data_IF_533325341815
#
_entry.id   IF_533325341815
#
_cell.length_a   1.000
_cell.length_b   1.000
_cell.length_c   1.000
_cell.angle_alpha   90.00
_cell.angle_beta   90.00
_cell.angle_gamma   90.00
#
_symmetry.space_group_name_H-M   'P 1'
#
loop_
_entity.id
_entity.type
_entity.pdbx_description
1 polymer ?
#
# COMPACT_ATOMS: atom_id res chain seq x y z
N UNK A 1 -48.03 28.31 4.83
CA UNK A 1 -48.10 27.87 3.08
C UNK A 1 -46.95 26.60 3.28
N UNK A 2 -46.78 25.55 3.32
CA UNK A 2 -46.01 24.15 3.56
C UNK A 2 -45.79 24.19 2.17
N UNK A 3 -44.12 24.17 1.36
CA UNK A 3 -44.04 23.62 0.18
C UNK A 3 -43.28 22.10 0.31
N UNK A 4 -43.98 21.06 0.26
CA UNK A 4 -43.48 19.71 0.30
C UNK A 4 -42.05 19.43 -0.86
N UNK A 5 -40.92 19.05 -0.19
CA UNK A 5 -39.86 18.89 -1.21
C UNK A 5 -39.53 17.35 -1.61
N UNK A 6 -39.65 17.04 -2.92
CA UNK A 6 -40.41 16.22 -3.05
C UNK A 6 -38.78 15.29 -3.79
N UNK A 7 -38.27 14.79 -3.12
CA UNK A 7 -36.54 14.03 -3.67
C UNK A 7 -36.60 12.98 -5.36
N UNK A 8 -36.25 13.25 -5.72
CA UNK A 8 -36.37 12.97 -7.17
C UNK A 8 -35.81 11.10 -7.00
N UNK A 9 -36.34 10.36 -7.66
CA UNK A 9 -36.28 8.72 -7.60
C UNK A 9 -34.99 8.18 -8.47
N UNK A 10 -34.54 6.91 -7.88
CA UNK A 10 -33.33 6.47 -8.17
C UNK A 10 -33.76 5.62 -9.66
N UNK A 11 -32.74 5.88 -10.31
CA UNK A 11 -32.94 5.71 -11.87
C UNK A 11 -32.41 4.60 -11.78
N UNK A 12 -33.05 3.31 -12.64
CA UNK A 12 -32.52 1.73 -12.56
C UNK A 12 -31.31 1.72 -13.35
N UNK A 13 -30.45 0.66 -13.58
CA UNK A 13 -29.02 0.94 -14.08
C UNK A 13 -29.68 -0.49 -15.18
N UNK A 14 -30.14 -0.30 -16.27
CA UNK A 14 -30.11 -1.02 -17.18
C UNK A 14 -28.25 -2.01 -17.42
N UNK A 15 -28.56 -3.36 -17.11
CA UNK A 15 -27.32 -4.05 -17.32
C UNK A 15 -27.33 -4.66 -18.71
N UNK A 16 -26.41 -4.71 -19.60
CA UNK A 16 -25.70 -4.79 -21.02
C UNK A 16 -25.64 -6.07 -20.78
N UNK A 17 -25.79 -6.49 -21.45
CA UNK A 17 -25.69 -8.60 -21.58
C UNK A 17 -24.31 -8.46 -22.24
N UNK A 18 -23.31 -9.43 -21.63
CA UNK A 18 -22.22 -9.14 -22.39
C UNK A 18 -22.10 -11.08 -23.11
N UNK A 19 -21.92 -10.67 -24.34
CA UNK A 19 -21.67 -11.63 -24.97
C UNK A 19 -20.16 -12.75 -24.91
N UNK A 20 -20.76 -13.97 -25.04
CA UNK A 20 -19.40 -14.99 -24.77
C UNK A 20 -18.76 -14.93 -25.78
N UNK A 21 -17.21 -15.05 -25.14
CA UNK A 21 -15.99 -15.28 -26.19
C UNK A 21 -15.73 -16.74 -26.51
N UNK A 22 -15.39 -17.01 -27.58
CA UNK A 22 -15.04 -18.60 -27.75
C UNK A 22 -14.00 -18.88 -27.25
N UNK A 23 -13.50 -20.06 -26.31
CA UNK A 23 -11.99 -20.28 -25.97
C UNK A 23 -11.65 -21.18 -26.77
N UNK A 24 -10.15 -20.47 -27.21
CA UNK A 24 -9.36 -21.83 -28.29
C UNK A 24 -8.78 -22.38 -27.62
N UNK A 25 -8.52 -23.87 -27.68
CA UNK A 25 -7.79 -25.06 -27.66
C UNK A 25 -6.58 -24.99 -26.61
N UNK A 26 -6.84 -25.52 -25.69
CA UNK A 26 -4.61 -25.51 -25.13
C UNK A 26 -4.16 -26.53 -25.67
N UNK A 27 -3.07 -26.49 -26.33
CA UNK A 27 -1.68 -27.56 -26.83
C UNK A 27 -1.19 -27.62 -25.55
N UNK A 28 -0.93 -29.32 -25.31
CA UNK A 28 -0.37 -29.76 -23.88
C UNK A 28 1.20 -30.02 -24.25
N UNK A 29 1.84 -29.51 -23.44
CA UNK A 29 3.40 -29.42 -23.77
C UNK A 29 3.95 -30.68 -22.89
N UNK A 30 4.56 -31.79 -23.23
CA UNK A 30 4.73 -32.98 -22.78
C UNK A 30 6.11 -32.69 -22.05
N UNK A 31 5.82 -33.52 -20.57
CA UNK A 31 6.84 -34.15 -19.85
C UNK A 31 8.06 -34.65 -20.19
N UNK A 32 9.40 -34.27 -20.43
CA UNK A 32 10.34 -35.19 -20.94
C UNK A 32 11.24 -34.86 -19.67
N UNK A 33 11.35 -36.35 -18.92
CA UNK A 33 11.96 -36.53 -17.53
C UNK A 33 13.30 -37.50 -18.23
N UNK A 34 14.32 -36.90 -17.80
CA UNK A 34 15.62 -37.56 -18.36
C UNK A 34 16.84 -37.33 -16.51
N UNK A 35 16.82 -38.49 -16.38
CA UNK A 35 17.89 -38.75 -15.18
C UNK A 35 18.97 -38.66 -15.48
N UNK A 36 19.56 -37.65 -13.97
CA UNK A 36 21.07 -37.22 -13.50
C UNK A 36 22.03 -38.47 -13.29
N UNK A 37 22.73 -39.32 -13.83
CA UNK A 37 23.77 -40.24 -13.57
C UNK A 37 24.38 -39.07 -12.36
N UNK A 38 24.48 -39.28 -11.13
CA UNK A 38 26.12 -38.65 -10.27
C UNK A 38 26.63 -39.99 -9.93
N UNK A 39 27.83 -39.61 -10.60
CA UNK A 39 29.41 -40.53 -10.15
C UNK A 39 29.77 -40.23 -8.93
N UNK A 40 30.31 -40.94 -8.35
CA UNK A 40 30.74 -40.41 -6.46
C UNK A 40 32.48 -40.17 -6.94
N UNK A 41 32.32 -39.08 -5.96
CA UNK A 41 33.82 -38.50 -6.21
C UNK A 41 34.68 -39.17 -5.05
N UNK A 42 35.83 -39.44 -5.22
CA UNK A 42 36.95 -39.91 -4.10
C UNK A 42 37.27 -39.48 -2.93
N UNK A 43 37.14 -40.35 -2.12
CA UNK A 43 37.38 -39.35 -0.59
C UNK A 43 38.75 -39.71 -0.08
N UNK A 44 39.49 -38.61 0.07
CA UNK A 44 41.03 -38.65 0.92
C UNK A 44 41.87 -39.14 2.46
N UNK A 45 42.05 -39.88 2.03
CA UNK A 45 42.25 -40.55 3.32
C UNK A 45 42.74 -39.60 4.80
N UNK A 46 41.73 -40.57 5.56
CA UNK A 46 42.05 -40.22 7.08
C UNK A 46 43.11 -40.30 7.68
N UNK A 47 43.18 -39.55 8.60
CA UNK A 47 44.93 -39.81 9.40
C UNK A 47 44.36 -39.78 10.74
N UNK A 48 44.21 -40.95 11.63
CA UNK A 48 43.52 -41.32 12.46
C UNK A 48 43.69 -40.61 13.49
N UNK A 49 43.45 -39.89 14.26
CA UNK A 49 43.41 -39.62 15.66
C UNK A 49 42.42 -40.74 16.47
N UNK A 50 42.77 -41.14 16.93
CA UNK A 50 42.20 -42.61 17.90
C UNK A 50 41.52 -41.61 19.19
N UNK A 51 40.11 -41.13 19.27
CA UNK A 51 39.40 -40.54 19.94
C UNK A 51 39.28 -41.72 21.42
N UNK A 52 39.39 -41.64 22.10
CA UNK A 52 39.02 -42.74 23.72
C UNK A 52 37.48 -42.39 23.44
N UNK A 53 36.63 -42.75 22.61
CA UNK A 53 34.88 -42.65 23.14
C UNK A 53 34.75 -43.61 24.95
N UNK A 54 34.97 -42.76 25.96
CA UNK A 54 34.85 -43.09 27.22
C UNK A 54 33.44 -44.22 26.94
N UNK A 55 33.37 -45.15 27.76
CA UNK A 55 32.02 -45.91 27.15
C UNK A 55 30.91 -45.70 28.25
N UNK A 56 29.79 -45.28 27.10
CA UNK A 56 29.05 -44.46 27.76
C UNK A 56 27.93 -45.29 28.70
N UNK A 57 28.20 -44.66 29.82
CA UNK A 57 27.11 -45.28 31.02
C UNK A 57 25.57 -45.67 29.87
N UNK A 58 24.87 -46.66 30.00
CA UNK A 58 23.59 -47.08 29.65
C UNK A 58 22.82 -45.60 29.52
N UNK A 59 22.55 -44.94 28.46
CA UNK A 59 22.01 -44.02 28.76
C UNK A 59 20.69 -44.06 29.25
N UNK A 60 19.63 -43.68 29.91
CA UNK A 60 18.25 -43.93 30.99
C UNK A 60 17.92 -43.69 29.20
N UNK A 61 16.67 -44.88 29.12
CA UNK A 61 16.03 -45.03 28.44
C UNK A 61 15.08 -43.56 27.88
N UNK A 62 15.34 -43.55 26.71
CA UNK A 62 15.09 -42.21 25.67
C UNK A 62 13.89 -42.17 25.41
N UNK A 63 13.03 -43.33 25.82
CA UNK A 63 11.53 -43.46 25.73
C UNK A 63 10.86 -43.02 27.07
N UNK A 64 11.67 -42.87 28.16
CA UNK A 64 11.32 -42.23 29.22
C UNK A 64 11.27 -40.85 29.88
N UNK A 65 11.72 -39.74 28.73
CA UNK A 65 11.59 -38.56 29.00
C UNK A 65 10.67 -37.80 28.38
N UNK A 66 9.53 -37.02 29.32
CA UNK A 66 8.29 -36.46 28.90
C UNK A 66 8.41 -35.72 27.55
N UNK A 67 7.91 -35.51 26.02
CA UNK A 67 8.33 -35.02 25.16
C UNK A 67 8.49 -33.28 25.38
N UNK A 68 9.26 -32.86 24.46
CA UNK A 68 9.98 -31.38 24.83
C UNK A 68 8.47 -30.47 24.30
N UNK A 69 8.29 -29.81 25.08
CA UNK A 69 6.73 -28.82 24.74
C UNK A 69 7.19 -27.49 24.72
N UNK A 70 7.25 -26.96 23.32
CA UNK A 70 7.88 -25.83 22.56
C UNK A 70 7.18 -24.55 23.76
N UNK A 71 6.24 -24.47 24.32
CA UNK A 71 5.30 -23.46 25.17
C UNK A 71 5.59 -23.28 26.44
N UNK A 72 6.69 -24.36 26.56
CA UNK A 72 7.71 -24.31 28.17
C UNK A 72 8.61 -23.63 27.96
N UNK A 73 9.16 -23.37 26.79
CA UNK A 73 10.32 -22.10 26.76
C UNK A 73 10.04 -20.81 27.32
N UNK A 74 11.29 -19.91 27.50
CA UNK A 74 11.32 -18.39 27.75
C UNK A 74 10.64 -17.55 26.44
N UNK A 75 10.12 -16.74 26.68
CA UNK A 75 9.21 -15.80 25.52
C UNK A 75 10.73 -15.19 24.61
N UNK A 76 11.41 -15.08 25.02
CA UNK A 76 12.82 -14.21 24.59
C UNK A 76 13.42 -15.58 23.45
N UNK A 77 13.18 -16.86 24.15
CA UNK A 77 13.54 -18.02 23.35
C UNK A 77 12.22 -18.42 22.31
N UNK A 78 11.71 -18.25 22.21
CA UNK A 78 10.24 -18.46 21.44
C UNK A 78 10.59 -17.54 20.45
N UNK A 79 10.60 -16.20 20.41
CA UNK A 79 10.63 -14.90 19.29
C UNK A 79 12.36 -15.57 19.08
N UNK A 80 13.05 -15.74 19.23
CA UNK A 80 14.63 -16.31 18.77
C UNK A 80 13.86 -17.58 17.70
N UNK A 81 13.10 -18.07 17.74
CA UNK A 81 13.02 -19.23 17.11
C UNK A 81 12.05 -18.74 15.96
N UNK A 82 11.22 -17.91 16.46
CA UNK A 82 9.93 -17.50 15.21
C UNK A 82 10.96 -16.35 14.20
N UNK A 83 12.13 -15.68 14.94
CA UNK A 83 13.00 -14.84 13.54
C UNK A 83 13.68 -15.64 12.69
N UNK A 84 14.04 -17.15 12.84
CA UNK A 84 14.24 -17.97 12.34
C UNK A 84 13.12 -19.02 11.14
N UNK A 85 11.88 -18.41 11.49
CA UNK A 85 10.66 -19.12 10.81
C UNK A 85 10.20 -18.02 10.15
N UNK A 86 10.02 -16.56 10.66
CA UNK A 86 9.03 -15.84 9.90
C UNK A 86 10.23 -14.88 9.65
N UNK A 87 9.90 -14.14 8.40
CA UNK A 87 10.47 -12.88 8.44
C UNK A 87 10.70 -11.29 8.98
N UNK A 88 11.73 -10.98 9.32
CA UNK A 88 11.58 -9.84 10.17
C UNK A 88 12.82 -9.12 9.25
N UNK A 89 12.88 -7.25 9.74
CA UNK A 89 13.08 -6.24 9.20
C UNK A 89 13.59 -6.41 7.73
N UNK A 90 12.02 -6.74 7.36
CA UNK A 90 12.10 -6.68 5.60
C UNK A 90 11.09 -5.29 5.01
N UNK A 91 11.34 -4.83 3.87
CA UNK A 91 10.54 -4.28 3.53
C UNK A 91 9.27 -5.23 2.15
N UNK A 92 8.13 -5.59 3.05
CA UNK A 92 7.06 -6.21 1.95
C UNK A 92 6.44 -5.34 1.47
N UNK A 93 6.16 -5.98 -0.11
CA UNK A 93 5.34 -5.20 -0.45
C UNK A 93 4.52 -5.37 -1.97
N UNK A 94 3.19 -5.73 -2.44
CA UNK A 94 2.24 -6.44 -3.38
C UNK A 94 2.59 -6.05 -4.97
N UNK A 95 2.78 -6.84 -5.89
CA UNK A 95 2.47 -6.87 -7.21
C UNK A 95 1.46 -7.71 -7.45
N UNK A 96 0.59 -7.16 -8.37
CA UNK A 96 -0.17 -7.97 -9.24
C UNK A 96 0.29 -8.95 -10.20
N UNK A 97 -0.29 -9.98 -10.41
CA UNK A 97 0.33 -10.70 -11.29
C UNK A 97 -0.49 -11.83 -12.32
N UNK A 98 -1.96 -11.34 -11.79
CA UNK A 98 -3.06 -11.60 -12.85
C UNK A 98 -4.17 -11.28 -12.38
N UNK A 99 -5.19 -11.75 -12.53
CA UNK A 99 -6.52 -11.81 -11.75
C UNK A 99 -6.93 -12.77 -12.46
N UNK A 100 -7.90 -14.01 -11.26
CA UNK A 100 -8.75 -14.88 -11.75
C UNK A 100 -9.90 -14.45 -11.07
N UNK A 101 -11.46 -15.49 -10.78
CA UNK A 101 -12.44 -15.53 -10.84
C UNK A 101 -12.74 -14.77 -9.21
N UNK A 102 -11.64 -15.09 -8.74
CA UNK A 102 -11.67 -14.44 -7.09
C UNK A 102 -11.14 -12.93 -6.96
N UNK A 103 -10.92 -12.69 -7.89
CA UNK A 103 -10.38 -11.50 -8.24
C UNK A 103 -8.25 -10.96 -8.43
N UNK A 104 -7.62 -10.10 -7.91
CA UNK A 104 -6.30 -10.07 -8.29
C UNK A 104 -5.39 -10.99 -7.56
N UNK A 105 -5.01 -11.62 -8.26
CA UNK A 105 -3.85 -12.74 -7.91
C UNK A 105 -2.44 -11.62 -7.38
N UNK A 106 -2.12 -11.85 -6.42
CA UNK A 106 -1.03 -10.58 -5.10
C UNK A 106 0.14 -11.61 -5.37
N UNK A 107 1.36 -11.23 -5.57
CA UNK A 107 2.93 -11.61 -5.79
C UNK A 107 3.22 -10.46 -4.58
N UNK A 108 3.80 -11.60 -3.29
CA UNK A 108 4.57 -10.69 -2.31
C UNK A 108 5.87 -10.98 -2.65
N UNK A 109 6.78 -9.48 -2.48
CA UNK A 109 7.84 -9.26 -2.35
C UNK A 109 8.66 -9.22 -1.34
N UNK A 110 9.42 -9.27 -0.73
CA UNK A 110 9.52 -8.97 0.42
C UNK A 110 11.39 -8.12 -0.20
N UNK A 111 12.32 -7.63 0.69
CA UNK A 111 13.58 -7.11 0.06
C UNK A 111 13.82 -6.77 1.45
N UNK A 112 15.36 -6.72 1.49
CA UNK A 112 16.35 -6.25 3.17
C UNK A 112 16.55 -5.11 2.95
N UNK A 113 15.97 -4.08 4.16
CA UNK A 113 16.09 -2.96 4.43
C UNK A 113 17.78 -2.75 3.92
N UNK A 114 18.08 -3.57 3.86
CA UNK A 114 20.25 -3.28 3.72
C UNK A 114 20.33 -3.83 1.91
N UNK A 115 20.66 -2.45 1.50
CA UNK A 115 20.95 -2.52 -0.36
C UNK A 115 21.47 -3.98 -0.25
N UNK A 116 22.51 -4.38 -0.02
CA UNK A 116 23.11 -5.30 -0.29
C UNK A 116 22.38 -6.87 -0.58
N UNK A 117 21.43 -7.10 0.30
CA UNK A 117 20.75 -8.55 0.54
C UNK A 117 19.90 -8.82 -0.87
N UNK A 118 20.06 -9.89 -1.88
CA UNK A 118 19.37 -9.81 -3.03
C UNK A 118 17.65 -9.96 -2.31
N UNK A 119 17.11 -9.91 -3.18
CA UNK A 119 15.72 -10.01 -3.37
C UNK A 119 14.97 -11.60 -3.00
N UNK A 120 14.70 -11.93 -2.01
CA UNK A 120 14.37 -13.42 -1.42
C UNK A 120 12.69 -13.37 -2.06
N UNK A 121 12.26 -14.14 -2.56
CA UNK A 121 10.59 -14.86 -3.00
C UNK A 121 10.04 -15.32 -1.70
N UNK A 122 9.18 -14.28 -0.97
CA UNK A 122 8.38 -14.83 0.26
C UNK A 122 7.07 -15.45 -0.17
N UNK A 123 7.00 -16.60 0.26
CA UNK A 123 5.82 -17.32 -0.26
C UNK A 123 5.08 -17.62 1.25
N UNK A 124 4.56 -16.91 1.79
CA UNK A 124 3.60 -16.86 2.82
C UNK A 124 3.06 -17.44 3.58
N UNK A 125 2.45 -18.70 2.66
CA UNK A 125 1.49 -19.88 3.24
C UNK A 125 2.09 -20.41 4.28
N UNK A 126 3.18 -20.83 4.47
CA UNK A 126 4.29 -21.65 5.51
C UNK A 126 4.20 -20.80 6.29
N UNK A 127 4.28 -19.32 6.66
CA UNK A 127 4.18 -18.61 7.36
C UNK A 127 3.65 -18.13 8.56
N UNK A 128 2.04 -18.71 7.40
CA UNK A 128 1.03 -17.76 8.20
C UNK A 128 0.07 -19.32 9.05
N UNK A 129 0.84 -20.33 8.60
CA UNK A 129 0.20 -21.47 9.31
C UNK A 129 0.26 -21.99 10.72
N UNK A 130 1.82 -20.80 11.35
CA UNK A 130 1.84 -20.42 12.40
C UNK A 130 0.66 -19.93 13.01
N UNK A 131 -0.07 -18.32 12.70
CA UNK A 131 -0.87 -17.67 13.21
C UNK A 131 -2.36 -19.07 13.47
N UNK A 132 -2.59 -20.01 12.99
CA UNK A 132 -3.51 -20.88 13.45
C UNK A 132 -3.24 -22.32 14.94
N UNK A 133 -2.13 -22.35 14.96
CA UNK A 133 -1.72 -23.04 16.00
C UNK A 133 -2.47 -22.96 17.50
N UNK A 134 -2.13 -21.48 17.88
CA UNK A 134 -2.93 -21.15 19.20
C UNK A 134 -2.91 -19.75 19.53
N UNK A 135 -3.56 -19.09 20.49
CA UNK A 135 -3.45 -17.88 20.24
C UNK A 135 -2.33 -17.15 20.84
N UNK A 136 -1.42 -17.33 21.83
CA UNK A 136 0.06 -17.28 22.43
C UNK A 136 1.33 -17.11 20.80
N UNK A 137 0.69 -18.12 20.26
CA UNK A 137 1.68 -18.44 19.32
C UNK A 137 1.55 -17.48 17.84
N UNK A 138 0.32 -17.28 17.87
CA UNK A 138 -0.16 -16.23 17.10
C UNK A 138 0.20 -14.86 16.99
N UNK A 139 -0.16 -14.42 18.52
CA UNK A 139 -0.03 -13.04 18.74
C UNK A 139 1.65 -13.01 18.97
N UNK A 140 2.62 -13.91 19.13
CA UNK A 140 3.92 -13.55 18.88
C UNK A 140 4.41 -13.16 17.71
N UNK A 141 3.92 -14.64 17.02
CA UNK A 141 4.36 -14.41 14.97
C UNK A 141 3.40 -13.37 14.71
N UNK A 142 2.62 -13.04 15.20
CA UNK A 142 2.04 -11.19 14.17
C UNK A 142 3.18 -9.84 14.49
N UNK A 143 3.14 -10.02 16.05
CA UNK A 143 3.79 -9.08 16.65
C UNK A 143 5.44 -9.05 15.51
N UNK A 144 5.89 -9.93 15.42
CA UNK A 144 7.39 -10.39 14.94
C UNK A 144 6.67 -9.65 12.67
N UNK A 145 5.61 -10.49 12.46
CA UNK A 145 5.34 -10.46 11.01
C UNK A 145 5.09 -9.10 10.81
N UNK A 146 4.13 -8.44 11.52
CA UNK A 146 3.53 -7.10 11.53
C UNK A 146 4.33 -5.88 12.50
N UNK A 147 5.11 -5.91 13.27
CA UNK A 147 5.49 -5.10 14.17
C UNK A 147 7.13 -5.00 14.13
N UNK A 148 7.73 -5.80 12.77
CA UNK A 148 9.48 -5.44 12.95
C UNK A 148 9.77 -5.36 11.61
N UNK A 149 8.98 -5.36 10.82
CA UNK A 149 8.38 -5.49 9.12
C UNK A 149 8.16 -4.41 8.62
N UNK A 150 8.48 -3.57 7.66
CA UNK A 150 8.16 -2.43 7.06
C UNK A 150 6.78 -2.31 5.90
N UNK A 151 5.71 -2.36 5.93
CA UNK A 151 4.50 -2.71 4.93
C UNK A 151 4.75 -1.41 3.59
N UNK A 152 5.07 -1.58 2.81
CA UNK A 152 5.21 -0.53 1.56
C UNK A 152 3.79 -0.79 0.50
N UNK A 153 2.42 -0.23 0.44
CA UNK A 153 1.59 -0.11 0.28
C UNK A 153 1.55 0.89 -1.57
N UNK A 154 1.54 1.01 -2.42
CA UNK A 154 1.72 1.24 -3.93
C UNK A 154 0.26 1.83 -4.14
N UNK A 155 0.03 3.52 -3.78
CA UNK A 155 -1.10 3.94 -4.73
C UNK A 155 -0.57 4.74 -5.85
N UNK A 156 -1.55 4.30 -7.10
CA UNK A 156 -1.60 4.35 -8.21
C UNK A 156 -3.11 5.41 -8.79
N UNK A 157 -2.46 6.03 -9.74
CA UNK A 157 -4.13 6.56 -10.48
C UNK A 157 -4.43 5.63 -11.74
N UNK A 158 -4.42 4.46 -11.97
CA UNK A 158 -4.81 3.45 -12.29
C UNK A 158 -6.23 3.24 -11.93
N UNK A 159 -7.01 2.89 -13.19
CA UNK A 159 -8.34 2.46 -12.87
C UNK A 159 -8.32 1.22 -12.16
N UNK A 160 -9.09 1.07 -10.88
CA UNK A 160 -9.12 -0.27 -10.33
C UNK A 160 -10.32 -1.08 -10.90
N UNK A 161 -10.94 -2.41 -10.73
CA UNK A 161 -12.00 -2.76 -11.31
C UNK A 161 -12.58 -3.51 -9.95
N UNK A 162 -13.57 -3.59 -9.21
CA UNK A 162 -15.16 -3.07 -9.81
C UNK A 162 -15.09 -1.63 -9.75
N UNK A 163 -14.32 -1.12 -8.53
CA UNK A 163 -14.40 0.20 -7.69
C UNK A 163 -12.98 1.64 -8.26
N UNK A 164 -13.30 2.10 -9.31
CA UNK A 164 -12.41 3.28 -9.54
C UNK A 164 -11.59 3.85 -8.86
N UNK A 165 -12.16 4.39 -7.50
CA UNK A 165 -11.99 5.52 -6.93
C UNK A 165 -11.65 4.52 -5.47
N UNK A 166 -12.38 4.25 -4.81
CA UNK A 166 -11.82 3.65 -3.34
C UNK A 166 -11.84 1.93 -4.05
N UNK A 167 -10.90 1.85 -4.13
CA UNK A 167 -10.49 0.19 -4.76
C UNK A 167 -9.82 -0.15 -3.11
N UNK A 168 -10.21 -1.33 -2.43
CA UNK A 168 -8.98 -1.81 -1.74
C UNK A 168 -7.74 -2.42 -1.95
N UNK A 169 -8.19 -2.53 -3.11
CA UNK A 169 -6.52 -3.35 -3.89
C UNK A 169 -5.26 -2.57 -3.46
N UNK A 170 -5.35 -0.99 -2.97
CA UNK A 170 -4.32 -0.17 -2.68
C UNK A 170 -3.56 -1.08 -1.22
N UNK A 171 -4.19 -1.95 -0.20
CA UNK A 171 -3.96 -2.67 0.45
C UNK A 171 -3.27 -4.19 0.17
N UNK A 172 -3.07 -4.46 -0.97
CA UNK A 172 -2.89 -5.71 -1.90
C UNK A 172 -3.94 -6.78 -1.35
N UNK A 173 -3.26 -8.07 -0.70
CA UNK A 173 -3.62 -9.20 0.11
C UNK A 173 -4.17 -8.59 1.05
N UNK A 174 -3.97 -7.63 2.12
CA UNK A 174 -4.62 -7.00 3.19
C UNK A 174 -5.89 -6.83 2.70
N UNK A 175 -6.41 -6.06 1.77
CA UNK A 175 -7.62 -5.48 1.56
C UNK A 175 -8.71 -6.24 1.58
N UNK A 176 -8.78 -7.58 1.75
CA UNK A 176 -9.72 -8.52 2.19
C UNK A 176 -10.43 -8.15 3.52
N UNK A 177 -11.57 -8.61 3.20
CA UNK A 177 -12.27 -8.01 4.41
C UNK A 177 -12.01 -8.86 5.84
N UNK A 178 -11.71 -10.11 5.51
CA UNK A 178 -11.09 -10.79 6.91
C UNK A 178 -9.51 -10.42 7.17
N UNK A 179 -9.01 -9.52 6.31
CA UNK A 179 -7.34 -9.19 6.46
C UNK A 179 -7.47 -8.37 6.50
N UNK A 180 -8.76 -7.24 6.28
CA UNK A 180 -8.61 -5.81 6.77
C UNK A 180 -7.66 -5.80 8.54
N UNK A 181 -8.45 -6.10 9.09
CA UNK A 181 -7.97 -6.17 10.76
C UNK A 181 -6.83 -6.05 10.61
N UNK A 182 -6.16 -6.58 10.17
CA UNK A 182 -4.85 -7.15 10.17
C UNK A 182 -3.74 -5.93 10.15
N UNK A 183 -4.34 -4.89 9.43
CA UNK A 183 -3.67 -3.41 9.54
C UNK A 183 -3.50 -2.90 10.87
N UNK A 184 -4.16 -3.13 11.50
CA UNK A 184 -4.10 -2.54 12.87
C UNK A 184 -2.87 -3.36 13.42
N UNK A 185 -1.95 -4.13 12.97
CA UNK A 185 -0.62 -4.86 13.89
C UNK A 185 0.23 -3.77 12.95
N UNK A 186 0.14 -3.09 12.19
CA UNK A 186 1.03 -2.31 11.58
C UNK A 186 1.89 -1.48 12.48
N UNK A 187 3.17 -1.73 12.41
CA UNK A 187 4.35 -0.79 13.09
C UNK A 187 5.09 0.06 12.44
N UNK A 188 5.38 -0.08 11.08
CA UNK A 188 5.94 0.59 10.09
C UNK A 188 5.33 0.26 8.79
N UNK A 189 5.01 1.53 8.15
CA UNK A 189 4.32 1.54 6.48
C UNK A 189 5.12 2.73 6.04
N UNK A 190 5.28 1.97 4.50
CA UNK A 190 5.48 2.91 3.72
C UNK A 190 4.56 3.08 2.34
N UNK A 191 4.44 4.13 2.09
CA UNK A 191 3.05 4.40 0.97
C UNK A 191 4.19 5.17 -0.09
N UNK A 192 3.83 4.59 -1.10
CA UNK A 192 4.18 4.95 -2.31
C UNK A 192 3.29 5.46 -3.21
N UNK A 193 3.36 7.00 -3.30
CA UNK A 193 2.75 7.59 -4.42
C UNK A 193 2.91 7.19 -5.55
N UNK A 194 2.29 6.98 -6.51
CA UNK A 194 2.54 6.89 -8.03
C UNK A 194 2.12 7.85 -8.79
N UNK A 195 2.95 8.92 -9.69
CA UNK A 195 2.12 9.75 -10.29
C UNK A 195 2.80 9.01 -11.92
N UNK A 196 2.85 7.97 -12.48
CA UNK A 196 2.98 7.79 -13.38
C UNK A 196 1.63 7.54 -14.62
N UNK A 197 0.57 8.01 -14.08
CA UNK A 197 -0.65 8.14 -14.99
C UNK A 197 -1.18 9.66 -14.53
N UNK A 198 -0.91 10.59 -15.64
CA UNK A 198 -1.19 12.22 -15.41
C UNK A 198 -2.91 12.07 -15.52
N UNK A 199 -3.21 13.35 -15.18
CA UNK A 199 -4.37 13.90 -15.50
C UNK A 199 -5.63 14.11 -14.25
N UNK A 200 -6.70 14.37 -14.59
CA UNK A 200 -7.57 15.10 -13.21
C UNK A 200 -7.99 13.75 -12.71
N UNK A 201 -8.04 12.78 -13.43
CA UNK A 201 -9.17 11.82 -13.03
C UNK A 201 -8.11 10.73 -12.22
N UNK A 202 -6.52 10.66 -12.49
CA UNK A 202 -5.78 10.16 -11.63
C UNK A 202 -5.65 11.02 -10.41
N UNK A 203 -5.43 11.63 -10.40
CA UNK A 203 -5.53 12.40 -9.03
C UNK A 203 -6.52 12.33 -8.22
N UNK A 204 -7.54 12.19 -8.87
CA UNK A 204 -9.11 12.24 -8.52
C UNK A 204 -8.62 10.94 -7.62
N UNK A 205 -8.65 9.71 -8.21
CA UNK A 205 -8.19 8.17 -7.60
C UNK A 205 -6.88 8.57 -6.49
N UNK A 206 -5.80 9.34 -6.76
CA UNK A 206 -5.26 9.37 -5.42
C UNK A 206 -5.62 9.88 -4.52
N UNK A 207 -6.32 10.74 -4.46
CA UNK A 207 -6.93 11.19 -3.41
C UNK A 207 -7.82 10.37 -2.58
N UNK A 208 -8.69 9.84 -3.69
CA UNK A 208 -9.69 9.13 -2.77
C UNK A 208 -9.21 7.78 -2.31
N UNK A 209 -8.18 7.22 -2.86
CA UNK A 209 -7.99 5.73 -2.14
C UNK A 209 -6.90 6.07 -1.04
N UNK A 210 -6.26 7.04 -0.89
CA UNK A 210 -5.76 8.09 0.21
C UNK A 210 -6.74 8.30 0.86
N UNK A 211 -7.64 9.18 1.01
CA UNK A 211 -8.79 9.10 1.99
C UNK A 211 -9.37 7.44 1.98
N UNK A 212 -9.46 6.60 1.85
CA UNK A 212 -9.87 5.13 2.00
C UNK A 212 -8.61 4.67 3.03
N UNK A 213 -7.56 5.10 2.74
CA UNK A 213 -6.43 4.30 3.08
C UNK A 213 -6.37 4.47 4.80
N UNK A 214 -6.74 6.42 4.99
CA UNK A 214 -6.58 6.97 6.54
C UNK A 214 -7.83 6.27 6.97
N UNK A 215 -9.09 6.34 6.52
CA UNK A 215 -10.06 6.00 6.99
C UNK A 215 -10.23 4.66 7.86
N UNK A 216 -9.24 3.77 6.95
CA UNK A 216 -9.14 2.27 7.39
C UNK A 216 -7.98 2.29 8.47
N UNK A 217 -7.50 3.10 8.49
CA UNK A 217 -6.13 2.82 9.42
C UNK A 217 -6.51 4.12 11.06
N UNK A 218 -7.54 5.34 10.74
CA UNK A 218 -7.86 5.37 11.88
C UNK A 218 -9.28 4.45 12.45
N UNK A 219 -10.08 4.03 11.63
CA UNK A 219 -11.14 2.78 12.10
C UNK A 219 -10.52 2.13 13.05
N UNK A 220 -8.95 2.00 13.29
CA UNK A 220 -8.24 0.97 13.56
C UNK A 220 -7.77 1.42 14.61
N UNK A 221 -7.31 3.49 15.06
CA UNK A 221 -6.95 3.68 16.00
C UNK A 221 -7.85 4.18 16.63
N UNK A 222 -9.67 4.40 16.44
CA UNK A 222 -10.61 5.15 17.71
C UNK A 222 -11.25 4.04 18.17
N UNK A 223 -10.88 2.81 17.89
CA UNK A 223 -10.91 1.87 18.68
C UNK A 223 -11.22 1.96 20.34
N UNK A 224 -12.12 1.67 21.01
CA UNK A 224 -11.95 2.56 22.60
C UNK A 224 -11.02 1.32 23.45
N UNK A 225 -10.42 0.28 22.95
CA UNK A 225 -9.55 -0.87 23.39
C UNK A 225 -8.04 -1.01 22.86
N UNK A 226 -8.53 0.07 21.41
CA UNK A 226 -6.94 -0.03 20.52
C UNK A 226 -6.45 1.18 20.44
N UNK A 227 -5.32 1.49 20.89
CA UNK A 227 -4.73 2.58 19.85
C UNK A 227 -4.21 2.10 18.86
N UNK A 228 -3.93 2.65 17.89
CA UNK A 228 -3.31 2.40 16.62
C UNK A 228 -1.46 2.34 17.43
N UNK A 229 -1.24 1.13 16.47
CA UNK A 229 0.09 0.78 16.95
C UNK A 229 1.44 1.35 16.13
N UNK A 230 0.61 1.97 14.74
CA UNK A 230 1.33 2.43 13.96
C UNK A 230 2.24 4.06 14.22
N UNK A 231 4.00 3.40 14.26
CA UNK A 231 5.12 4.08 14.74
C UNK A 231 5.43 5.11 13.76
N UNK A 232 5.83 4.56 13.05
CA UNK A 232 6.89 4.88 11.48
C UNK A 232 5.78 4.77 10.23
N UNK A 233 5.79 6.36 9.54
CA UNK A 233 5.47 6.15 8.39
C UNK A 233 6.08 7.03 7.53
N UNK A 234 6.71 6.32 6.11
CA UNK A 234 7.46 6.82 5.05
C UNK A 234 6.35 7.22 4.63
N UNK A 235 6.14 8.23 3.75
CA UNK A 235 5.48 8.68 2.26
C UNK A 235 6.18 9.43 0.97
N UNK A 236 6.17 8.46 0.31
CA UNK A 236 7.53 8.53 -0.99
C UNK A 236 5.96 9.16 -2.18
N UNK A 237 6.50 10.75 -2.70
CA UNK A 237 6.15 10.39 -3.54
C UNK A 237 6.80 10.52 -5.16
N UNK A 238 6.16 9.24 -5.54
CA UNK A 238 7.75 8.99 -6.87
C UNK A 238 6.57 8.67 -8.26
N UNK A 239 7.27 10.03 -8.91
CA UNK A 239 6.66 10.19 -10.38
C UNK A 239 7.71 9.57 -11.67
N UNK A 240 8.52 8.85 -11.17
CA UNK A 240 9.05 7.63 -12.12
C UNK A 240 7.93 7.11 -13.03
N UNK A 241 8.09 7.33 -14.59
CA UNK A 241 7.54 6.54 -14.84
C UNK A 241 8.11 5.05 -15.69
N UNK A 242 7.64 4.01 -15.26
CA UNK A 242 8.17 2.61 -15.51
C UNK A 242 7.85 2.12 -17.02
N UNK A 243 8.95 2.73 -17.61
CA UNK A 243 8.66 1.83 -18.83
C UNK A 243 9.44 0.15 -19.17
N UNK A 244 8.84 -0.80 -19.56
CA UNK A 244 9.29 -2.10 -19.49
C UNK A 244 9.78 -2.09 -20.90
N UNK A 245 11.16 -1.98 -20.90
CA UNK A 245 12.15 -2.45 -22.20
C UNK A 245 11.76 -3.80 -22.92
N UNK A 246 11.67 -4.12 -23.86
CA UNK A 246 11.80 -5.39 -25.22
C UNK A 246 13.09 -6.63 -24.35
N UNK A 247 13.68 -6.08 -23.75
CA UNK A 247 14.55 -7.33 -22.55
C UNK A 247 13.94 -7.54 -21.60
N UNK A 248 12.35 -7.03 -21.11
CA UNK A 248 12.31 -6.92 -19.38
C UNK A 248 12.47 -6.18 -18.86
N UNK A 249 13.56 -5.46 -19.07
CA UNK A 249 14.17 -4.56 -17.95
C UNK A 249 13.49 -3.54 -17.78
N UNK A 250 12.73 -3.08 -16.48
CA UNK A 250 12.20 -2.33 -16.19
C UNK A 250 12.85 -0.68 -16.16
N UNK A 251 13.22 0.47 -16.78
CA UNK A 251 13.73 1.60 -16.90
C UNK A 251 12.92 2.39 -16.18
N UNK A 252 13.13 3.02 -15.49
CA UNK A 252 12.34 4.50 -15.04
C UNK A 252 13.10 5.45 -15.79
N UNK A 253 11.86 6.46 -15.94
CA UNK A 253 12.22 8.27 -16.66
C UNK A 253 11.78 8.88 -16.30
N UNK A 254 12.12 10.28 -15.57
CA UNK A 254 11.25 10.84 -15.45
C UNK A 254 10.89 11.84 -16.93
N UNK A 255 9.35 11.21 -16.86
CA UNK A 255 8.45 11.90 -18.13
C UNK A 255 8.26 13.28 -18.04
N UNK A 256 8.53 14.30 -19.16
CA UNK A 256 8.09 15.46 -19.11
C UNK A 256 6.83 16.00 -18.59
N UNK A 257 5.80 15.04 -18.09
CA UNK A 257 5.10 15.10 -17.63
C UNK A 257 5.70 15.73 -15.73
N UNK A 258 6.34 15.50 -15.50
CA UNK A 258 6.91 15.80 -14.23
C UNK A 258 6.84 17.69 -14.25
N UNK A 259 6.98 17.87 -15.32
CA UNK A 259 6.82 19.71 -15.56
C UNK A 259 5.64 20.41 -13.79
N UNK A 260 4.87 19.19 -14.25
CA UNK A 260 3.78 19.15 -13.62
C UNK A 260 3.59 19.40 -12.42
N UNK A 261 4.38 18.86 -11.70
CA UNK A 261 4.78 18.07 -10.31
C UNK A 261 3.51 18.78 -9.00
N UNK A 262 3.80 19.92 -9.33
CA UNK A 262 2.50 20.87 -8.16
C UNK A 262 1.63 20.98 -8.59
N UNK A 263 0.93 19.86 -10.04
CA UNK A 263 -0.89 19.94 -9.72
C UNK A 263 -1.41 18.58 -9.05
N UNK A 264 0.01 17.75 -8.46
CA UNK A 264 -0.43 16.44 -8.28
C UNK A 264 -0.10 16.45 -6.33
N UNK A 265 0.82 17.38 -5.86
CA UNK A 265 1.09 17.32 -4.37
C UNK A 265 -0.37 17.39 -3.66
N UNK A 266 -0.75 17.89 -3.59
CA UNK A 266 -2.38 17.97 -3.21
C UNK A 266 -3.32 17.08 -3.27
N UNK A 267 -2.86 16.18 -4.17
CA UNK A 267 -3.51 14.32 -4.09
C UNK A 267 -2.77 13.96 -2.28
N UNK A 268 -2.31 14.20 -1.76
CA UNK A 268 -1.87 13.63 -0.86
C UNK A 268 -2.66 14.10 0.54
N UNK A 269 -3.41 15.42 0.09
CA UNK A 269 -3.78 15.98 1.69
C UNK A 269 -5.02 15.39 2.55
N UNK A 270 -5.72 14.46 2.09
CA UNK A 270 -6.14 13.22 2.92
C UNK A 270 -5.25 12.77 4.16
N UNK A 271 -3.53 12.70 3.65
CA UNK A 271 -3.01 12.30 4.86
C UNK A 271 -2.78 12.92 6.08
N UNK A 272 -2.55 14.70 5.88
CA UNK A 272 -3.23 15.10 7.45
C UNK A 272 -4.21 15.14 8.01
N UNK A 273 -5.21 14.54 7.56
CA UNK A 273 -5.92 13.87 8.71
C UNK A 273 -5.33 12.40 9.51
N UNK A 274 -4.40 12.04 8.87
CA UNK A 274 -3.61 11.40 10.03
C UNK A 274 -2.77 11.86 11.21
N UNK A 275 -2.80 11.80 12.66
CA UNK A 275 -2.72 12.24 14.16
C UNK A 275 -1.64 11.23 14.66
N UNK A 276 -0.66 11.48 15.10
CA UNK A 276 -0.03 10.98 16.59
C UNK A 276 1.11 10.00 16.07
N UNK A 277 1.53 9.52 15.03
CA UNK A 277 2.61 8.93 14.18
C UNK A 277 4.07 9.50 15.15
N UNK A 278 4.64 8.82 15.46
CA UNK A 278 6.06 8.86 16.29
C UNK A 278 7.32 9.67 14.89
N UNK A 279 7.30 8.79 14.13
CA UNK A 279 8.47 9.27 13.08
C UNK A 279 7.54 9.16 11.83
N UNK A 280 7.57 10.31 10.72
CA UNK A 280 6.97 10.65 10.09
C UNK A 280 8.11 11.14 8.99
N UNK A 281 8.00 10.31 7.72
CA UNK A 281 9.24 11.02 7.14
C UNK A 281 8.45 11.03 5.34
N UNK A 282 8.59 12.18 4.90
CA UNK A 282 7.71 12.76 3.24
C UNK A 282 9.07 13.04 2.64
N UNK A 283 9.16 12.01 1.13
CA UNK A 283 10.34 12.24 0.44
C UNK A 283 9.44 12.62 -1.15
N UNK A 284 10.21 13.21 -1.49
CA UNK A 284 9.76 13.45 -3.14
C UNK A 284 8.69 14.66 -3.84
N UNK A 285 8.77 15.53 -2.66
CA UNK A 285 7.66 16.54 -3.10
C UNK A 285 8.82 18.12 -2.74
N UNK A 286 8.26 18.75 -2.84
CA UNK A 286 8.67 20.51 -2.14
C UNK A 286 8.91 20.55 -0.48
N UNK A 287 9.84 20.76 -0.12
CA UNK A 287 10.12 21.02 1.43
C UNK A 287 9.40 21.62 1.88
N UNK A 288 8.96 22.41 1.63
CA UNK A 288 8.08 23.79 2.53
C UNK A 288 6.51 22.59 2.56
N UNK A 289 6.29 21.69 2.04
CA UNK A 289 4.77 20.92 1.80
C UNK A 289 5.51 19.64 2.30
N UNK A 290 6.34 18.92 2.09
CA UNK A 290 6.80 17.92 2.99
C UNK A 290 6.59 17.93 4.77
N UNK A 291 7.18 19.15 4.85
CA UNK A 291 7.41 19.88 6.18
C UNK A 291 6.01 20.18 6.78
N UNK A 292 4.44 21.24 6.06
CA UNK A 292 3.87 20.94 6.77
C UNK A 292 2.98 19.41 6.63
N UNK A 293 3.32 18.33 5.96
CA UNK A 293 2.47 17.20 5.78
C UNK A 293 3.00 16.41 7.14
N UNK A 294 4.28 16.60 7.48
CA UNK A 294 5.19 15.86 8.68
C UNK A 294 4.63 16.43 10.25
N UNK A 295 4.23 17.97 10.04
CA UNK A 295 3.92 18.51 11.18
C UNK A 295 2.71 17.84 11.56
N UNK A 296 1.67 18.07 10.20
CA UNK A 296 0.38 17.21 10.50
C UNK A 296 0.18 15.77 11.17
N UNK A 297 0.94 15.30 10.41
CA UNK A 297 0.69 13.83 10.83
C UNK A 297 1.83 13.40 12.06
N UNK A 298 2.45 14.45 12.66
CA UNK A 298 3.00 14.23 13.97
C UNK A 298 2.13 15.02 15.19
N UNK A 299 1.13 15.27 14.47
CA UNK A 299 0.18 16.29 15.79
C UNK A 299 0.59 17.75 16.29
N UNK A 300 1.71 18.16 15.86
CA UNK A 300 2.53 19.15 16.68
C UNK A 300 1.93 20.66 16.06
N UNK A 301 1.74 20.74 14.42
CA UNK A 301 1.31 21.82 13.63
C UNK A 301 -0.01 22.71 13.97
N UNK A 302 -1.13 21.68 14.56
CA UNK A 302 -2.10 21.90 14.65
C UNK A 302 -3.37 21.68 13.57
N UNK A 303 -4.54 22.18 13.39
CA UNK A 303 -5.13 21.78 12.26
C UNK A 303 -5.10 22.78 11.25
N UNK A 304 -5.13 22.00 9.94
CA UNK A 304 -5.07 23.07 8.50
C UNK A 304 -6.59 23.70 8.76
N UNK A 305 -6.69 24.71 8.69
CA UNK A 305 -7.97 25.04 8.13
C UNK A 305 -8.45 24.84 6.88
N UNK A 306 -9.96 24.49 6.18
CA UNK A 306 -10.61 24.22 4.76
C UNK A 306 -10.45 26.09 4.17
N UNK A 307 -9.90 25.45 2.84
CA UNK A 307 -9.65 26.55 1.74
C UNK A 307 -11.08 26.86 1.16
N UNK A 308 -12.18 28.11 1.21
CA UNK A 308 -13.16 28.33 0.99
C UNK A 308 -13.06 28.63 -0.61
N UNK A 309 -13.78 27.85 -1.32
CA UNK A 309 -13.80 28.54 -2.89
C UNK A 309 -15.17 29.21 -3.36
N UNK A 310 -15.26 30.19 -4.15
CA UNK A 310 -16.83 30.69 -4.44
C UNK A 310 -16.95 30.21 -4.95
N UNK A 311 -18.60 29.89 -5.04
CA UNK A 311 -19.36 28.74 -6.28
C UNK A 311 -20.09 30.33 -7.28
N UNK A 312 -19.71 29.69 -8.80
CA UNK A 312 -19.76 30.42 -9.83
C UNK A 312 -21.29 29.73 -10.53
N UNK A 313 -22.32 30.33 -10.87
CA UNK A 313 -23.48 30.24 -11.67
C UNK A 313 -22.96 29.87 -13.01
N UNK A 314 -22.58 28.39 -13.37
CA UNK A 314 -22.27 28.19 -14.81
C UNK A 314 -23.10 27.84 -15.74
N UNK A 315 -23.19 27.89 -17.26
CA UNK A 315 -24.46 27.73 -18.40
C UNK A 315 -23.64 26.38 -18.72
N UNK A 316 -24.00 25.10 -18.37
CA UNK A 316 -23.76 24.05 -18.58
C UNK A 316 -24.78 23.32 -19.79
N UNK A 317 -23.76 22.84 -21.12
CA UNK A 317 -25.03 22.24 -21.79
C UNK A 317 -25.49 20.55 -21.75
N UNK A 318 -26.91 20.31 -21.45
CA UNK A 318 -27.44 19.22 -21.07
C UNK A 318 -27.44 18.28 -22.79
N UNK A 319 -26.31 17.33 -22.21
CA UNK A 319 -26.77 16.16 -23.40
C UNK A 319 -28.02 15.73 -23.86
N UNK A 320 -28.67 16.13 -24.93
CA UNK A 320 -29.57 15.61 -24.96
C UNK A 320 -29.41 14.78 -26.10
N UNK A 321 -29.81 13.07 -26.14
CA UNK A 321 -29.68 12.30 -26.60
C UNK A 321 -30.66 12.34 -28.11
N UNK A 322 -31.51 13.65 -27.93
CA UNK A 322 -32.47 13.74 -29.47
C UNK A 322 -31.45 14.14 -30.50
N UNK A 323 -31.67 13.12 -31.42
CA UNK A 323 -30.81 13.59 -32.91
C UNK A 323 -31.81 14.73 -33.25
N UNK A 324 -31.19 16.05 -33.65
CA UNK A 324 -32.05 17.08 -34.42
C UNK A 324 -32.49 18.07 -33.19
N UNK A 325 -32.15 18.46 -32.23
CA UNK A 325 -32.72 18.67 -31.15
C UNK A 325 -31.70 20.25 -30.78
N UNK A 326 -32.16 21.97 -30.68
CA UNK A 326 -31.29 22.60 -30.31
C UNK A 326 -30.50 21.89 -28.53
N UNK A 327 -29.26 22.67 -28.87
CA UNK A 327 -28.60 22.56 -27.23
C UNK A 327 -29.32 23.06 -26.26
N UNK A 328 -29.39 22.76 -25.63
CA UNK A 328 -30.48 23.29 -23.99
C UNK A 328 -29.02 23.39 -22.90
N UNK A 329 -29.53 23.87 -22.53
CA UNK A 329 -28.86 24.78 -21.27
C UNK A 329 -29.53 24.52 -20.12
N UNK A 330 -28.72 24.52 -18.72
CA UNK A 330 -28.74 24.27 -17.54
C UNK A 330 -27.95 25.18 -16.74
N UNK A 331 -28.68 26.28 -15.85
CA UNK A 331 -27.63 26.93 -15.47
C UNK A 331 -27.44 25.61 -13.63
N UNK A 332 -25.91 25.33 -13.33
CA UNK A 332 -25.48 24.99 -12.18
C UNK A 332 -24.85 26.05 -11.50
N UNK A 333 -24.83 25.78 -9.93
CA UNK A 333 -23.68 26.20 -9.13
C UNK A 333 -22.47 25.20 -9.22
N UNK A 334 -21.04 25.99 -9.61
CA UNK A 334 -19.99 25.14 -9.54
C UNK A 334 -18.74 26.05 -8.48
N UNK A 335 -18.14 25.27 -7.81
CA UNK A 335 -17.35 25.51 -7.09
C UNK A 335 -16.06 25.82 -8.31
N UNK A 336 -15.01 27.38 -8.42
CA UNK A 336 -13.98 27.70 -8.72
C UNK A 336 -12.91 27.06 -8.72
N UNK A 337 -12.95 26.22 -7.95
CA UNK A 337 -11.64 24.93 -7.27
C UNK A 337 -11.61 24.58 -8.80
N UNK A 338 -10.24 24.47 -9.59
CA UNK A 338 -9.72 23.24 -9.97
C UNK A 338 -9.37 22.61 -9.54
N UNK A 339 -8.91 21.26 -10.25
CA UNK A 339 -8.77 20.10 -9.53
C UNK A 339 -7.27 19.94 -9.10
N UNK A 340 -6.25 20.65 -9.46
CA UNK A 340 -5.42 20.99 -8.54
C UNK A 340 -5.29 21.48 -8.34
N UNK A 341 -5.61 22.13 -7.74
CA UNK A 341 -5.97 23.41 -6.29
C UNK A 341 -6.34 22.67 -4.81
N UNK A 342 -5.73 22.97 -3.78
CA UNK A 342 -5.76 22.56 -2.85
C UNK A 342 -6.90 22.58 -2.39
N UNK A 343 -7.60 21.64 -0.87
CA UNK A 343 -8.58 21.65 -0.06
C UNK A 343 -8.27 22.51 1.11
N UNK A 344 -7.50 22.61 1.35
CA UNK A 344 -6.76 22.96 2.91
C UNK A 344 -6.06 23.94 2.51
N UNK A 345 -5.91 24.81 3.73
CA UNK A 345 -5.01 26.40 3.35
C UNK A 345 -4.13 25.85 4.25
N UNK A 346 -2.85 25.38 3.15
CA UNK A 346 -1.28 25.31 3.64
C UNK A 346 -0.24 26.19 3.70
N UNK A 347 -0.34 27.69 2.85
CA UNK A 347 0.09 28.67 2.85
C UNK A 347 -0.17 29.58 4.50
N UNK A 348 -1.25 29.59 4.87
CA UNK A 348 -1.54 29.78 6.32
C UNK A 348 -1.06 28.88 7.27
N UNK A 349 -1.52 27.63 7.11
CA UNK A 349 -0.49 26.53 8.08
C UNK A 349 1.06 26.44 7.93
N UNK A 350 1.65 27.25 6.85
CA UNK A 350 3.17 26.85 6.35
C UNK A 350 3.65 27.91 7.35
N UNK A 351 3.05 29.30 7.42
CA UNK A 351 3.26 30.75 7.67
C UNK A 351 3.15 30.53 9.52
N UNK A 352 1.92 29.78 9.88
CA UNK A 352 1.60 30.00 11.09
C UNK A 352 3.06 28.75 11.71
N UNK A 353 3.35 28.00 11.40
CA UNK A 353 4.21 26.91 11.94
C UNK A 353 5.53 27.39 11.46
N UNK A 354 6.00 28.33 11.03
CA UNK A 354 7.07 28.86 10.30
C UNK A 354 8.03 28.17 9.71
N UNK A 355 7.42 27.67 8.88
CA UNK A 355 7.83 26.71 7.47
C UNK A 355 7.85 27.82 6.53
N UNK A 356 9.49 27.73 5.87
CA UNK A 356 9.46 28.64 4.68
C UNK A 356 8.33 28.63 3.28
N UNK A 357 7.96 29.44 2.76
CA UNK A 357 6.89 29.29 1.49
C UNK A 357 8.36 29.24 0.23
N UNK A 358 8.12 29.10 -0.64
CA UNK A 358 9.13 29.18 -1.86
C UNK A 358 8.30 30.44 -2.37
N UNK A 359 9.38 31.44 -2.67
CA UNK A 359 8.76 33.03 -2.94
C UNK A 359 8.53 32.56 -4.38
N UNK A 360 7.21 33.16 -4.18
CA UNK A 360 6.85 32.86 -5.56
C UNK A 360 6.82 34.09 -6.48
N UNK A 361 8.26 34.22 -7.78
CA UNK A 361 8.72 34.87 -8.67
C UNK A 361 6.93 35.01 -8.63
N UNK A 362 6.96 36.24 -8.37
CA UNK A 362 5.79 37.24 -9.49
C UNK A 362 6.27 37.32 -10.41
N UNK A 363 5.92 36.78 -11.48
CA UNK A 363 6.31 37.18 -12.53
C UNK A 363 5.33 38.35 -12.63
N UNK A 364 6.18 39.71 -12.98
CA UNK A 364 5.18 40.93 -13.48
C UNK A 364 4.60 41.00 -14.73
N UNK A 365 3.29 40.68 -14.25
CA UNK A 365 2.30 40.91 -15.56
C UNK A 365 2.43 42.21 -15.97
N UNK A 366 3.39 43.05 -16.18
CA UNK A 366 3.82 44.06 -17.14
C UNK A 366 3.13 44.13 -18.27
N UNK A 367 2.77 43.68 -19.01
CA UNK A 367 2.46 44.00 -20.44
C UNK A 367 0.95 43.85 -20.68
#
# INVERSE_FOLDING_TARGET
MARTVRSPSSGQIRKKASSPMKKAPRSGIGSRDAPILLTPAATPSSTGATIYLSSRSPSPDIDSQPPFRFLDLASELRVEVYHYLIPHDLVISFDIIGENRDGPVWRVLAQSREPSFRRLPFFPKSEISLFRVNKLVSSEALAILYGENTFQFCVDGLSHSPKSLQSPQIFGPLGRDISLPLLRNLRSIEIVVSISTPGHWATKRHRSRLELFVNVLKAHADDENQKSLLKHLKVRFDGRSKSRGANGSTKFWYGPEFRNKHEYIFGLESLAALRGIEEVEVDGLPDWYARCLELCINGTGGDILPLDYPDILVKRKVDSKVQGGRPRFKKAWQTTRVWYQPTLNWEEFATRNGVELPHHHVVDVSD
#
